data_IF_220588660263
#
_entry.id   IF_220588660263
#
_cell.length_a   1.000
_cell.length_b   1.000
_cell.length_c   1.000
_cell.angle_alpha   90.00
_cell.angle_beta   90.00
_cell.angle_gamma   90.00
#
_symmetry.space_group_name_H-M   'P 1'
#
loop_
_entity.id
_entity.type
_entity.pdbx_description
1 polymer ?
#
# COMPACT_ATOMS: atom_id res chain seq x y z
N UNK A 1 -9.41 -1.57 -15.49
CA UNK A 1 -9.00 -1.84 -14.66
C UNK A 1 -8.05 -0.96 -13.82
N UNK A 2 -8.19 -0.48 -12.48
CA UNK A 2 -7.18 0.03 -11.89
C UNK A 2 -6.40 -0.64 -11.14
N UNK A 3 -5.37 -0.53 -11.73
CA UNK A 3 -4.41 -1.46 -11.36
C UNK A 3 -3.35 -0.84 -10.36
N UNK A 4 -3.37 -1.29 -8.63
CA UNK A 4 -2.42 -0.39 -7.90
C UNK A 4 -1.24 -0.90 -8.22
N UNK A 5 -0.81 -2.35 -8.67
CA UNK A 5 0.23 -2.63 -9.07
C UNK A 5 1.03 -1.61 -10.16
N UNK A 6 -0.12 -0.85 -11.11
CA UNK A 6 0.46 -0.32 -12.46
C UNK A 6 0.80 1.26 -12.10
N UNK A 7 0.26 1.22 -10.92
CA UNK A 7 0.35 3.12 -9.92
C UNK A 7 1.90 2.53 -9.33
N UNK A 8 1.75 1.29 -8.42
CA UNK A 8 3.16 1.28 -8.21
C UNK A 8 4.23 1.11 -9.04
N UNK A 9 4.18 0.65 -10.61
CA UNK A 9 5.39 0.65 -11.32
C UNK A 9 6.10 2.01 -11.94
N UNK A 10 4.77 3.06 -11.69
CA UNK A 10 5.06 3.99 -12.47
C UNK A 10 5.52 4.76 -11.28
N UNK A 11 5.82 4.94 -10.01
CA UNK A 11 5.98 6.08 -8.76
C UNK A 11 6.80 4.89 -8.12
N UNK A 12 6.83 3.80 -7.44
CA UNK A 12 7.86 2.69 -7.37
C UNK A 12 9.51 3.19 -8.06
N UNK A 13 8.97 3.48 -9.17
CA UNK A 13 10.64 4.38 -10.09
C UNK A 13 11.30 5.56 -9.00
N UNK A 14 10.53 6.46 -8.32
CA UNK A 14 11.02 7.45 -7.29
C UNK A 14 11.33 6.66 -5.93
N UNK A 15 10.15 6.14 -5.29
CA UNK A 15 10.69 5.29 -3.96
C UNK A 15 11.85 4.06 -4.16
N UNK A 16 11.46 3.28 -4.90
CA UNK A 16 12.66 2.03 -5.01
C UNK A 16 13.84 2.67 -5.69
N UNK A 17 14.05 3.74 -6.73
CA UNK A 17 15.52 4.47 -6.63
C UNK A 17 15.62 5.09 -5.45
N UNK A 18 15.14 5.93 -5.08
CA UNK A 18 15.66 6.74 -3.69
C UNK A 18 15.72 6.00 -2.26
N UNK A 19 14.87 4.99 -2.20
CA UNK A 19 15.73 3.69 -1.71
C UNK A 19 16.91 2.81 -2.08
N UNK A 20 17.33 3.05 -3.43
CA UNK A 20 18.37 2.04 -3.18
C UNK A 20 18.22 0.64 -3.51
N UNK A 21 16.64 0.50 -4.14
CA UNK A 21 16.27 -0.94 -4.33
C UNK A 21 17.30 -1.80 -5.49
N UNK A 22 17.68 -2.84 -4.63
CA UNK A 22 18.96 -3.54 -5.68
C UNK A 22 17.93 -4.09 -6.57
N UNK A 23 18.64 -4.50 -7.85
CA UNK A 23 17.88 -4.96 -9.60
C UNK A 23 17.03 -6.43 -9.20
N UNK A 24 17.51 -7.00 -8.31
CA UNK A 24 17.23 -7.88 -7.74
C UNK A 24 15.67 -8.34 -7.48
N UNK A 25 15.16 -7.44 -6.54
CA UNK A 25 14.02 -7.39 -5.95
C UNK A 25 13.12 -6.30 -6.95
N UNK A 26 13.77 -5.47 -7.80
CA UNK A 26 13.13 -4.81 -8.62
C UNK A 26 12.46 -5.93 -9.88
N UNK A 27 13.14 -6.88 -9.58
CA UNK A 27 13.22 -7.73 -11.15
C UNK A 27 11.88 -8.53 -10.42
N UNK A 28 11.68 -8.86 -8.82
CA UNK A 28 10.24 -9.08 -8.36
C UNK A 28 9.09 -8.21 -7.92
N UNK A 29 9.34 -7.62 -8.09
CA UNK A 29 8.14 -6.48 -7.89
C UNK A 29 7.42 -6.14 -9.40
N UNK A 30 7.81 -6.17 -10.36
CA UNK A 30 7.65 -6.21 -11.93
C UNK A 30 6.76 -7.20 -12.29
N UNK A 31 7.26 -8.93 -11.60
CA UNK A 31 6.72 -9.33 -11.47
C UNK A 31 5.00 -9.32 -10.29
N UNK A 32 4.77 -8.61 -9.74
CA UNK A 32 4.28 -8.57 -8.46
C UNK A 32 4.32 -9.16 -7.25
N UNK A 33 5.90 -10.06 -6.98
CA UNK A 33 6.41 -10.34 -5.77
C UNK A 33 6.80 -9.61 -4.85
N UNK A 34 6.38 -9.25 -3.70
CA UNK A 34 6.74 -8.28 -2.84
C UNK A 34 7.18 -8.90 -1.17
N UNK A 35 8.43 -9.52 -1.32
CA UNK A 35 8.69 -10.36 -0.09
C UNK A 35 8.35 -9.53 1.23
N UNK A 36 8.13 -10.03 1.98
CA UNK A 36 7.96 -9.03 3.67
C UNK A 36 9.48 -9.28 4.31
N UNK A 37 10.30 -8.17 3.34
CA UNK A 37 11.68 -7.85 3.71
C UNK A 37 11.21 -6.21 4.23
N UNK A 38 12.27 -5.84 5.00
CA UNK A 38 12.33 -4.55 5.20
C UNK A 38 12.36 -3.09 4.35
N UNK A 39 13.11 -3.80 3.10
CA UNK A 39 13.30 -2.51 2.35
C UNK A 39 12.16 -2.61 1.11
N UNK A 40 11.36 -3.79 1.14
CA UNK A 40 10.22 -3.63 0.74
C UNK A 40 9.20 -3.04 1.47
N UNK A 41 9.08 -3.27 2.61
CA UNK A 41 7.79 -2.52 3.68
C UNK A 41 8.23 -1.03 3.01
N UNK A 42 9.58 -1.06 3.32
CA UNK A 42 9.83 0.81 3.41
C UNK A 42 9.45 1.42 1.58
N UNK A 43 9.20 0.49 0.81
CA UNK A 43 8.97 1.72 -0.89
C UNK A 43 7.50 1.58 -0.48
N UNK A 44 6.85 0.51 0.10
CA UNK A 44 5.18 0.86 0.20
C UNK A 44 4.80 2.12 1.24
N UNK A 45 5.46 2.41 2.49
CA UNK A 45 5.42 3.33 2.96
C UNK A 45 6.07 4.37 2.29
N UNK A 46 6.94 4.88 1.53
CA UNK A 46 7.07 5.77 0.92
C UNK A 46 5.60 6.05 -0.55
N UNK A 47 5.41 4.83 -1.45
CA UNK A 47 4.30 5.01 -2.41
C UNK A 47 3.36 5.52 -1.39
N UNK A 48 2.54 5.14 -0.21
CA UNK A 48 1.35 5.57 0.06
C UNK A 48 1.69 7.00 0.70
N UNK A 49 2.48 7.20 1.46
CA UNK A 49 2.73 9.12 1.21
C UNK A 49 3.47 10.03 0.10
N UNK A 50 3.68 9.31 -1.36
CA UNK A 50 3.82 9.96 -2.14
C UNK A 50 2.42 10.18 -2.57
N UNK A 51 1.54 9.32 -2.38
CA UNK A 51 0.10 9.29 -2.50
C UNK A 51 -0.86 10.19 -2.28
N UNK A 52 -0.69 10.51 -0.73
CA UNK A 52 -1.08 11.07 0.36
C UNK A 52 -1.99 10.52 1.07
N UNK A 53 -1.97 9.15 0.80
CA UNK A 53 -2.82 8.67 1.14
C UNK A 53 -2.31 8.04 2.74
N UNK A 54 -1.30 7.78 3.33
CA UNK A 54 -0.88 7.53 3.96
C UNK A 54 0.37 8.61 4.47
N UNK A 55 0.38 8.08 6.12
CA UNK A 55 1.13 8.90 7.02
C UNK A 55 1.59 8.41 8.11
N UNK A 56 2.55 8.20 8.90
CA UNK A 56 3.36 7.59 10.24
C UNK A 56 2.35 8.19 11.33
N UNK A 57 1.64 8.84 11.07
CA UNK A 57 0.81 9.83 12.68
C UNK A 57 -0.42 9.60 12.29
N UNK A 58 -1.19 9.67 11.31
CA UNK A 58 -2.53 9.29 11.04
C UNK A 58 -3.19 8.40 10.42
N UNK A 59 -2.18 7.68 10.26
CA UNK A 59 -2.45 6.71 9.12
C UNK A 59 -2.75 6.22 7.84
N UNK A 60 -3.57 5.07 7.75
CA UNK A 60 -3.76 5.08 6.27
C UNK A 60 -5.44 5.77 6.01
N UNK A 61 -5.29 6.24 4.97
CA UNK A 61 -6.60 7.66 4.55
C UNK A 61 -7.63 7.06 3.87
N UNK A 62 -8.40 6.43 4.88
CA UNK A 62 -9.68 5.35 3.64
C UNK A 62 -10.31 6.25 2.81
N UNK A 63 -10.73 7.60 3.49
CA UNK A 63 -11.28 8.53 2.47
C UNK A 63 -10.45 8.95 1.20
N UNK A 64 -9.19 9.21 0.94
CA UNK A 64 -8.68 9.53 0.04
C UNK A 64 -8.29 8.30 -1.27
N UNK A 65 -8.26 7.21 -0.25
CA UNK A 65 -8.08 5.94 -1.07
C UNK A 65 -9.04 5.69 -1.55
N UNK A 66 -10.46 5.57 -1.42
CA UNK A 66 -11.77 5.64 -2.21
C UNK A 66 -11.65 6.53 -3.05
N UNK A 67 -11.53 7.73 -3.08
CA UNK A 67 -11.78 8.67 -4.33
C UNK A 67 -10.96 8.60 -5.80
N UNK A 68 -9.92 7.72 -4.86
CA UNK A 68 -8.50 7.06 -6.08
C UNK A 68 -9.81 6.01 -6.63
N UNK A 69 -9.76 5.22 -6.22
CA UNK A 69 -10.24 3.54 -6.65
C UNK A 69 -11.82 3.68 -7.25
N UNK A 70 -12.42 4.52 -6.65
CA UNK A 70 -14.09 4.06 -6.72
C UNK A 70 -14.48 4.34 -8.24
N UNK A 71 -14.10 4.31 -8.93
CA UNK A 71 -14.85 4.72 -10.23
C UNK A 71 -14.26 2.87 -11.10
N UNK A 72 -13.64 1.92 -9.89
CA UNK A 72 -13.36 1.06 -10.13
C UNK A 72 -13.64 -0.47 -9.20
N UNK A 73 -14.36 0.05 -8.55
CA UNK A 73 -14.89 -0.66 -7.07
C UNK A 73 -16.32 -0.96 -8.27
N UNK A 74 -16.60 -2.51 -7.39
CA UNK A 74 -17.55 -3.14 -7.38
C UNK A 74 -18.61 -3.27 -7.04
N UNK A 75 -18.60 -2.48 -5.08
CA UNK A 75 -18.67 -2.11 -4.26
C UNK A 75 -19.42 -0.57 -3.75
N UNK A 76 -20.42 -0.45 -3.12
CA UNK A 76 -20.53 0.99 -2.42
C UNK A 76 -19.76 1.57 -1.60
N UNK A 77 -19.89 2.96 -1.32
CA UNK A 77 -18.86 3.69 -0.41
C UNK A 77 -18.45 3.15 0.74
N UNK A 78 -19.32 2.67 1.60
CA UNK A 78 -19.81 1.96 2.87
C UNK A 78 -19.28 0.65 3.27
N UNK A 79 -19.41 0.03 2.18
CA UNK A 79 -19.15 -1.43 1.69
C UNK A 79 -17.20 -1.13 1.71
N UNK A 80 -16.76 -0.33 0.99
CA UNK A 80 -15.59 -0.34 0.65
C UNK A 80 -14.98 0.34 2.40
N UNK A 81 -15.30 1.15 2.97
CA UNK A 81 -14.52 1.72 3.55
C UNK A 81 -14.59 1.08 5.18
N UNK A 82 -15.96 -0.01 5.50
CA UNK A 82 -15.86 -0.72 6.45
C UNK A 82 -15.06 -2.04 6.12
N UNK A 83 -15.21 -2.31 4.57
CA UNK A 83 -13.67 -3.31 4.55
C UNK A 83 -12.88 -3.27 4.44
N UNK A 84 -11.97 -1.77 4.35
CA UNK A 84 -10.81 -1.51 4.42
C UNK A 84 -10.27 -1.11 6.06
N UNK A 85 -11.52 -0.37 6.90
CA UNK A 85 -11.03 -0.01 8.17
C UNK A 85 -10.67 -1.48 9.16
N UNK A 86 -11.49 -2.64 8.90
CA UNK A 86 -11.96 -3.70 9.38
C UNK A 86 -10.69 -5.10 8.84
N UNK A 87 -9.95 -4.35 7.32
CA UNK A 87 -9.09 -5.16 7.36
C UNK A 87 -7.97 -4.62 7.64
N UNK A 88 -8.06 -3.11 8.29
CA UNK A 88 -6.60 -2.78 8.79
C UNK A 88 -6.69 -3.00 10.36
N UNK A 89 -7.51 -2.77 10.96
CA UNK A 89 -7.93 -3.65 12.37
C UNK A 89 -6.98 -4.97 12.74
N UNK A 90 -7.30 -6.14 12.03
CA UNK A 90 -6.99 -7.36 12.14
C UNK A 90 -5.58 -7.38 11.25
N UNK A 91 -5.38 -6.49 9.97
CA UNK A 91 -3.77 -6.84 9.84
C UNK A 91 -2.95 -6.24 10.86
N UNK A 92 -2.98 -5.48 12.06
CA UNK A 92 -1.98 -4.67 12.96
C UNK A 92 -2.24 -4.85 14.30
N UNK A 93 -3.26 -6.33 14.63
CA UNK A 93 -3.88 -6.27 15.90
C UNK A 93 -2.61 -6.98 16.78
N UNK A 94 -2.23 -6.94 17.27
CA UNK A 94 -1.19 -7.34 18.53
C UNK A 94 0.05 -7.66 18.40
N UNK A 95 0.26 -7.02 17.30
CA UNK A 95 1.88 -6.67 16.44
C UNK A 95 2.53 -5.22 17.08
N UNK A 96 3.84 -5.61 17.34
CA UNK A 96 4.77 -4.72 17.52
C UNK A 96 5.53 -4.42 15.68
N UNK A 97 4.93 -3.16 15.27
CA UNK A 97 5.78 -3.33 13.83
C UNK A 97 6.31 -2.03 13.50
N UNK A 98 7.06 -1.44 13.09
CA UNK A 98 7.60 -0.24 12.36
C UNK A 98 7.09 0.35 11.47
N UNK A 99 7.04 1.71 11.28
CA UNK A 99 6.59 2.22 10.35
C UNK A 99 6.21 1.84 8.87
N UNK A 100 7.27 1.31 8.70
CA UNK A 100 7.46 0.70 6.94
C UNK A 100 6.58 -0.73 6.98
N UNK A 101 7.06 -1.62 8.14
CA UNK A 101 5.98 -2.39 8.14
C UNK A 101 4.10 -2.42 8.40
N UNK A 102 3.92 -1.23 9.34
CA UNK A 102 2.59 -1.01 9.25
C UNK A 102 2.06 -0.76 7.82
N UNK A 103 2.68 0.22 6.40
CA UNK A 103 2.15 0.64 5.95
C UNK A 103 2.40 -0.75 5.00
N UNK A 104 3.01 -1.17 4.75
CA UNK A 104 3.26 -2.56 3.88
C UNK A 104 1.77 -3.49 4.32
N UNK A 105 1.65 -3.51 5.14
CA UNK A 105 0.70 -4.47 5.82
C UNK A 105 -0.81 -4.27 5.11
N UNK A 106 -0.88 -2.49 5.25
CA UNK A 106 -2.16 -2.09 5.16
C UNK A 106 -2.63 -2.04 3.67
N UNK A 107 -1.08 -1.80 2.58
CA UNK A 107 -1.40 -1.01 1.43
C UNK A 107 -1.53 -2.40 0.72
N UNK A 108 -0.85 -3.15 1.16
CA UNK A 108 -0.63 -4.76 0.20
C UNK A 108 -2.03 -5.47 0.59
N UNK A 109 -2.57 -5.82 1.29
CA UNK A 109 -3.32 -6.32 1.81
C UNK A 109 -4.63 -5.96 2.36
N UNK A 110 -5.03 -4.65 2.78
CA UNK A 110 -6.11 -4.27 2.60
C UNK A 110 -7.11 -3.79 1.74
N UNK A 111 -6.63 -3.43 0.43
CA UNK A 111 -6.96 -3.11 -0.95
C UNK A 111 -7.59 -4.49 -1.43
N UNK A 112 -9.29 -3.80 -1.74
CA UNK A 112 -10.45 -4.51 -1.84
C UNK A 112 -10.16 -3.80 -3.12
N UNK A 113 -10.76 -5.18 -3.77
CA UNK A 113 -11.46 -4.86 -5.53
C UNK A 113 -12.80 -5.26 -5.73
#
# INVERSE_FOLDING_TARGET
MFDPYVTIALSSRCCARDLYVPEDLIELYKERIFPDDQLTCCVFRCFGMRLGIYDDVKGFDVDKQYERVKDWLSVDEDTYKRGVKNCIRNVLRGRTLNNCEKAYLILNQCQVT
#
